data_IF_417697528564
#
_entry.id   IF_417697528564
#
_cell.length_a   1.000
_cell.length_b   1.000
_cell.length_c   1.000
_cell.angle_alpha   90.00
_cell.angle_beta   90.00
_cell.angle_gamma   90.00
#
_symmetry.space_group_name_H-M   'P 1'
#
loop_
_entity.id
_entity.type
_entity.pdbx_description
1 polymer ?
#
# COMPACT_ATOMS: atom_id res chain seq x y z
N UNK A 1 14.09 39.82 13.74
CA UNK A 1 15.36 39.12 12.66
C UNK A 1 16.37 37.80 13.42
N UNK A 2 15.61 36.78 13.48
CA UNK A 2 15.87 35.72 14.07
C UNK A 2 16.82 34.86 12.98
N UNK A 3 18.10 34.43 13.45
CA UNK A 3 18.90 33.58 12.52
C UNK A 3 18.03 32.12 11.77
N UNK A 4 17.11 32.23 10.63
CA UNK A 4 16.50 31.49 10.20
C UNK A 4 17.28 30.49 9.75
N UNK A 5 18.97 30.77 9.81
CA UNK A 5 20.08 29.28 9.32
C UNK A 5 20.11 28.07 9.47
N UNK A 6 19.67 27.77 10.58
CA UNK A 6 19.89 26.63 11.26
C UNK A 6 18.13 25.64 11.19
N UNK A 7 17.14 26.79 11.01
CA UNK A 7 16.30 25.64 10.75
C UNK A 7 15.79 24.77 9.08
N UNK A 8 17.03 25.36 8.27
CA UNK A 8 16.49 24.79 6.66
C UNK A 8 17.75 23.51 6.46
N UNK A 9 18.59 23.30 7.89
CA UNK A 9 19.76 21.99 7.53
C UNK A 9 18.93 21.08 8.37
N UNK A 10 18.52 20.14 7.00
CA UNK A 10 17.75 18.93 6.86
C UNK A 10 18.32 17.66 8.11
N UNK A 11 20.15 17.92 8.39
CA UNK A 11 20.42 17.14 9.40
C UNK A 11 19.86 17.55 10.82
N UNK A 12 19.58 18.68 11.03
CA UNK A 12 19.49 19.43 12.46
C UNK A 12 18.23 19.17 12.31
N UNK A 13 17.50 19.25 11.98
CA UNK A 13 15.44 19.10 11.74
C UNK A 13 15.11 17.46 12.09
N UNK A 14 16.21 16.33 11.67
CA UNK A 14 15.70 14.97 11.76
C UNK A 14 16.61 14.31 12.98
N UNK A 15 17.36 15.17 13.43
CA UNK A 15 17.50 15.09 15.09
C UNK A 15 16.65 15.30 16.09
N UNK A 16 15.29 16.32 15.50
CA UNK A 16 14.52 16.42 16.93
C UNK A 16 13.44 15.94 16.91
N UNK A 17 12.53 15.50 18.10
CA UNK A 17 11.05 14.69 18.06
C UNK A 17 10.29 14.99 17.29
N UNK A 18 9.97 13.88 16.84
CA UNK A 18 8.77 14.47 15.45
C UNK A 18 7.39 14.24 15.80
N UNK A 19 7.16 14.15 17.01
CA UNK A 19 5.90 14.62 17.70
C UNK A 19 5.94 15.27 18.87
N UNK A 20 4.67 16.01 19.40
CA UNK A 20 4.57 16.39 20.48
C UNK A 20 4.72 15.48 21.91
N UNK A 21 4.06 14.70 21.68
CA UNK A 21 4.06 13.27 22.47
C UNK A 21 5.44 13.13 23.24
N UNK A 22 6.78 12.61 21.96
CA UNK A 22 7.91 12.62 21.84
C UNK A 22 8.48 13.52 22.61
N UNK A 23 8.19 14.93 22.81
CA UNK A 23 9.21 15.89 23.23
C UNK A 23 8.52 15.53 24.94
N UNK A 24 7.51 15.57 25.18
CA UNK A 24 6.88 15.87 26.67
C UNK A 24 7.17 14.58 27.44
N UNK A 25 7.55 13.25 26.47
CA UNK A 25 8.25 12.18 27.20
C UNK A 25 9.53 12.32 27.65
N UNK A 26 10.51 13.16 26.85
CA UNK A 26 11.97 13.33 27.01
C UNK A 26 12.21 14.23 28.42
N UNK A 27 10.62 14.87 28.49
CA UNK A 27 11.25 15.66 29.89
C UNK A 27 10.58 14.92 31.38
N UNK A 28 11.10 13.94 31.48
CA UNK A 28 10.41 13.07 32.69
C UNK A 28 12.10 12.70 33.01
N UNK A 29 12.22 13.09 34.31
CA UNK A 29 13.44 13.29 35.09
C UNK A 29 13.82 11.78 35.12
N UNK A 30 15.00 11.18 34.40
CA UNK A 30 15.60 9.62 35.11
C UNK A 30 17.16 9.99 34.68
N UNK A 31 17.80 9.89 35.72
CA UNK A 31 19.01 9.69 36.14
C UNK A 31 20.36 9.81 35.19
N UNK A 32 20.84 10.41 35.10
CA UNK A 32 22.30 10.49 34.47
C UNK A 32 22.66 9.39 34.15
N UNK A 33 23.22 9.95 32.52
CA UNK A 33 24.43 9.28 31.95
C UNK A 33 24.78 9.64 30.69
N UNK A 34 25.50 10.40 30.49
CA UNK A 34 26.00 10.91 29.15
C UNK A 34 26.42 10.40 27.74
N UNK A 35 25.74 11.29 26.85
CA UNK A 35 26.31 11.60 25.55
C UNK A 35 26.64 12.80 24.57
N UNK A 36 27.45 14.06 24.12
CA UNK A 36 27.03 14.86 23.75
C UNK A 36 26.48 14.69 22.02
N UNK A 37 25.23 14.49 22.22
CA UNK A 37 24.69 14.73 20.90
C UNK A 37 23.57 16.06 20.80
N UNK A 38 24.15 16.98 20.33
CA UNK A 38 23.18 18.77 19.56
C UNK A 38 21.58 18.48 20.82
N UNK A 39 21.81 18.54 21.89
CA UNK A 39 20.83 18.44 22.57
C UNK A 39 20.47 19.98 22.33
N UNK A 40 19.35 19.86 21.50
CA UNK A 40 18.50 20.64 21.66
C UNK A 40 17.52 20.64 22.89
N UNK A 41 18.29 21.82 24.35
CA UNK A 41 17.34 21.93 25.09
C UNK A 41 16.04 22.86 24.62
N UNK A 42 14.99 22.29 24.83
CA UNK A 42 13.40 23.38 24.27
C UNK A 42 13.42 24.41 24.84
N UNK A 43 14.11 25.27 24.34
CA UNK A 43 14.42 26.99 24.74
C UNK A 43 12.67 26.78 25.60
N UNK A 44 12.74 28.00 26.66
CA UNK A 44 11.31 28.17 27.01
C UNK A 44 10.74 29.09 26.74
N UNK A 45 10.70 29.50 24.94
CA UNK A 45 10.01 29.65 24.21
C UNK A 45 9.41 28.83 23.12
N UNK A 46 9.23 27.50 23.91
CA UNK A 46 8.09 26.85 22.61
C UNK A 46 6.97 27.22 23.07
N UNK A 47 6.27 27.82 21.96
CA UNK A 47 4.93 27.99 21.50
C UNK A 47 3.69 27.09 22.60
N UNK A 48 2.93 27.79 23.45
CA UNK A 48 1.75 26.41 23.92
C UNK A 48 0.49 26.36 22.55
N UNK A 49 0.96 26.68 21.50
CA UNK A 49 0.37 26.27 20.25
C UNK A 49 0.54 24.90 19.82
N UNK A 50 -0.39 24.28 19.41
CA UNK A 50 -0.25 22.83 18.77
C UNK A 50 -1.05 22.87 17.63
N UNK A 51 -0.42 22.08 16.52
CA UNK A 51 -1.26 21.78 15.03
C UNK A 51 -1.17 20.37 15.32
N UNK A 52 -1.80 19.84 14.68
CA UNK A 52 -2.31 18.27 14.48
C UNK A 52 -2.63 17.85 13.18
N UNK A 53 -1.67 16.99 12.18
CA UNK A 53 -1.59 16.58 11.32
C UNK A 53 -1.99 15.21 11.25
N UNK A 54 -3.61 14.77 10.36
CA UNK A 54 -3.75 13.17 10.28
C UNK A 54 -3.11 13.52 8.58
N UNK A 55 -2.63 11.61 8.83
CA UNK A 55 -1.75 11.38 7.33
C UNK A 55 -2.37 10.11 7.34
N UNK A 56 -3.13 9.45 6.31
CA UNK A 56 -3.30 8.14 5.73
C UNK A 56 -1.67 8.03 4.61
N UNK A 57 -1.42 6.67 5.08
CA UNK A 57 -0.51 6.47 3.88
C UNK A 57 -1.25 5.33 3.56
N UNK A 58 -0.73 5.22 1.88
CA UNK A 58 -1.00 3.54 1.30
C UNK A 58 0.48 3.55 0.19
N UNK A 59 0.53 1.92 0.18
CA UNK A 59 1.10 2.27 -0.69
C UNK A 59 0.63 1.66 -2.13
N UNK A 60 1.18 2.30 -3.29
CA UNK A 60 0.24 2.43 -4.66
C UNK A 60 1.54 1.14 -5.42
N UNK A 61 2.26 0.43 -5.25
CA UNK A 61 3.18 -0.55 -5.64
C UNK A 61 3.20 -1.66 -4.83
N UNK A 62 2.85 -2.03 -3.67
CA UNK A 62 2.74 -3.25 -2.93
C UNK A 62 1.50 -3.40 -2.10
N UNK A 63 1.16 -4.41 -2.13
CA UNK A 63 0.00 -4.29 -1.40
C UNK A 63 0.49 -4.82 0.10
N UNK A 64 -0.31 -4.12 1.09
CA UNK A 64 -0.24 -4.81 2.33
C UNK A 64 -1.38 -6.41 2.72
N UNK A 65 -1.99 -6.11 1.83
CA UNK A 65 -3.02 -7.56 1.88
C UNK A 65 -2.53 -8.66 1.41
N UNK A 66 -2.27 -9.53 2.60
CA UNK A 66 -1.70 -10.85 2.39
C UNK A 66 -2.47 -11.97 1.52
N UNK A 67 -3.27 -11.70 1.07
CA UNK A 67 -4.23 -12.90 0.35
C UNK A 67 -4.43 -11.92 -0.82
N UNK A 68 -4.21 -11.15 -1.73
CA UNK A 68 -4.02 -10.03 -2.71
C UNK A 68 -2.50 -10.47 -3.00
N UNK A 69 -1.59 -10.26 -2.10
CA UNK A 69 -0.12 -10.46 -1.98
C UNK A 69 0.48 -11.98 -2.59
N UNK A 70 -0.33 -12.95 -2.20
CA UNK A 70 -0.19 -14.26 -2.39
C UNK A 70 -0.89 -14.80 -3.72
N UNK A 71 -1.80 -13.94 -4.31
CA UNK A 71 -2.18 -14.05 -6.00
C UNK A 71 -1.13 -13.46 -6.13
N UNK A 72 -0.63 -12.18 -6.61
CA UNK A 72 0.52 -11.30 -6.96
C UNK A 72 1.68 -11.95 -7.09
N UNK A 73 1.95 -12.85 -6.08
CA UNK A 73 3.37 -13.69 -5.85
C UNK A 73 2.74 -14.95 -5.87
N UNK A 74 1.91 -15.36 -6.74
CA UNK A 74 1.54 -17.12 -6.72
C UNK A 74 2.61 -17.98 -7.55
N UNK A 75 3.66 -17.89 -8.22
CA UNK A 75 4.65 -18.08 -8.82
C UNK A 75 6.02 -18.54 -7.99
N UNK A 76 6.02 -18.21 -6.74
CA UNK A 76 6.70 -18.01 -5.68
C UNK A 76 5.90 -19.32 -4.82
N UNK A 77 4.70 -19.48 -4.99
CA UNK A 77 4.44 -20.75 -4.39
C UNK A 77 2.78 -21.35 -5.46
N UNK A 78 2.89 -22.26 -6.43
CA UNK A 78 2.37 -22.75 -7.67
C UNK A 78 1.13 -23.39 -6.76
N UNK A 79 1.75 -24.51 -6.03
CA UNK A 79 0.37 -25.34 -5.14
C UNK A 79 -0.28 -24.48 -4.12
N UNK A 80 -0.34 -23.24 -4.09
CA UNK A 80 -1.00 -22.33 -3.34
C UNK A 80 -2.41 -21.30 -4.22
N UNK A 81 -2.20 -22.03 -5.87
CA UNK A 81 -2.84 -20.69 -6.30
C UNK A 81 -4.81 -21.34 -6.09
N UNK A 82 -5.20 -21.76 -6.12
CA UNK A 82 -6.45 -22.89 -5.46
C UNK A 82 -6.78 -21.72 -4.71
N UNK A 83 -5.94 -22.28 -3.02
CA UNK A 83 -6.16 -21.23 -2.12
C UNK A 83 -6.41 -20.02 -2.41
N UNK A 84 -5.32 -19.18 -3.37
CA UNK A 84 -5.00 -17.65 -3.45
C UNK A 84 -6.33 -17.32 -3.77
N UNK A 85 -6.82 -17.75 -5.28
CA UNK A 85 -7.80 -17.40 -5.94
C UNK A 85 -9.35 -17.41 -5.13
N UNK A 86 -9.58 -18.09 -4.49
CA UNK A 86 -10.57 -18.46 -3.36
C UNK A 86 -10.49 -17.26 -2.21
N UNK A 87 -9.11 -16.90 -1.80
CA UNK A 87 -9.08 -15.64 -0.97
C UNK A 87 -9.37 -14.74 -1.14
N UNK A 88 -9.10 -14.30 -2.63
CA UNK A 88 -8.89 -13.15 -3.43
C UNK A 88 -10.46 -12.32 -3.31
N UNK A 89 -11.21 -13.45 -3.54
CA UNK A 89 -12.88 -12.96 -3.41
C UNK A 89 -13.81 -12.70 -1.70
N UNK A 90 -12.27 -12.68 -0.53
CA UNK A 90 -12.84 -12.24 0.53
C UNK A 90 -11.75 -11.24 0.65
N UNK A 91 -10.89 -10.89 -0.36
CA UNK A 91 -10.24 -9.25 0.33
C UNK A 91 -11.21 -7.88 0.14
N UNK A 92 -11.06 -7.23 0.35
CA UNK A 92 -11.88 -5.81 0.56
C UNK A 92 -11.90 -5.12 -0.85
N UNK A 93 -12.46 -5.11 -1.99
CA UNK A 93 -12.85 -4.30 -2.85
C UNK A 93 -11.48 -3.07 -3.15
N UNK A 94 -11.65 -2.24 -1.78
CA UNK A 94 -10.80 -0.84 -1.84
C UNK A 94 -9.42 -1.41 -2.10
N UNK A 95 -9.15 -2.73 -1.82
CA UNK A 95 -7.86 -3.56 -2.23
C UNK A 95 -7.47 -3.73 -3.03
N UNK A 96 -8.43 -4.49 -3.65
CA UNK A 96 -8.55 -5.08 -5.21
C UNK A 96 -8.61 -3.59 -6.22
N UNK A 97 -9.07 -2.81 -6.16
CA UNK A 97 -8.74 -1.83 -7.01
C UNK A 97 -7.51 -0.88 -7.14
N UNK A 98 -6.88 -0.71 -6.22
CA UNK A 98 -5.68 -0.21 -6.10
C UNK A 98 -4.75 -0.68 -6.69
N UNK A 99 -4.64 -2.07 -7.28
CA UNK A 99 -4.18 -3.19 -7.72
C UNK A 99 -4.43 -3.45 -8.97
N UNK A 100 -5.80 -3.20 -9.37
CA UNK A 100 -6.36 -3.64 -10.71
C UNK A 100 -5.71 -4.51 -11.60
N UNK A 101 -4.63 -3.47 -12.35
CA UNK A 101 -4.00 -4.15 -13.61
C UNK A 101 -3.05 -5.36 -13.08
N UNK A 102 -2.45 -4.77 -12.26
CA UNK A 102 -1.43 -6.10 -11.31
C UNK A 102 -2.34 -7.18 -10.68
N UNK A 103 -3.59 -7.58 -10.45
CA UNK A 103 -4.69 -8.48 -10.25
C UNK A 103 -4.91 -9.12 -11.51
N UNK A 104 -5.58 -8.47 -12.41
CA UNK A 104 -5.51 -8.98 -13.69
C UNK A 104 -4.90 -9.35 -14.36
N UNK A 105 -3.28 -9.01 -14.74
CA UNK A 105 -2.40 -9.89 -15.23
C UNK A 105 -2.17 -11.02 -14.48
N UNK A 106 -2.24 -10.60 -12.99
CA UNK A 106 -2.11 -12.02 -12.30
C UNK A 106 -3.24 -13.42 -12.87
N UNK A 107 -4.59 -13.51 -12.87
CA UNK A 107 -5.19 -13.94 -13.53
C UNK A 107 -5.61 -14.70 -14.53
N UNK A 108 -5.19 -13.63 -15.65
CA UNK A 108 -4.79 -13.94 -17.24
C UNK A 108 -3.19 -14.69 -16.85
N UNK A 109 -2.69 -14.82 -16.44
CA UNK A 109 -1.47 -15.56 -16.28
C UNK A 109 -1.44 -16.55 -15.78
N UNK A 110 -2.34 -16.89 -14.40
CA UNK A 110 -2.73 -18.34 -14.09
C UNK A 110 -3.43 -19.00 -14.79
N UNK A 111 -4.17 -17.93 -15.63
CA UNK A 111 -5.25 -18.96 -17.00
C UNK A 111 -4.58 -19.34 -18.25
N UNK A 112 -3.30 -19.01 -18.77
CA UNK A 112 -2.78 -19.01 -19.57
C UNK A 112 -1.53 -20.17 -19.26
N UNK A 113 -1.01 -19.88 -17.77
CA UNK A 113 0.63 -20.99 -17.49
C UNK A 113 -0.46 -22.21 -16.84
N UNK A 114 -1.42 -22.17 -16.25
CA UNK A 114 -1.83 -23.62 -15.51
C UNK A 114 -3.25 -23.81 -16.65
N UNK A 115 -2.85 -23.47 -17.89
CA UNK A 115 -3.89 -24.44 -18.81
C UNK A 115 -4.16 -25.52 -18.87
N UNK A 116 -3.55 -26.96 -18.62
CA UNK A 116 -3.32 -28.14 -18.00
C UNK A 116 -4.42 -28.47 -17.05
N UNK A 117 -5.23 -27.74 -16.23
CA UNK A 117 -5.90 -27.92 -15.28
C UNK A 117 -7.12 -26.78 -15.20
N UNK A 118 -8.24 -27.24 -15.58
CA UNK A 118 -9.41 -27.37 -15.70
C UNK A 118 -10.20 -26.50 -14.50
N UNK A 119 -9.60 -26.88 -13.45
CA UNK A 119 -10.06 -25.97 -12.15
C UNK A 119 -9.59 -25.26 -12.13
N UNK A 120 -8.63 -24.66 -12.36
CA UNK A 120 -7.94 -22.76 -12.73
C UNK A 120 -8.97 -22.03 -13.18
N UNK A 121 -9.51 -22.54 -14.52
CA UNK A 121 -10.06 -21.61 -15.48
C UNK A 121 -11.62 -21.54 -14.67
N UNK A 122 -12.03 -22.62 -14.13
CA UNK A 122 -13.54 -22.06 -12.91
C UNK A 122 -13.07 -21.21 -11.97
N UNK A 123 -11.81 -21.40 -11.19
CA UNK A 123 -11.84 -20.35 -10.31
C UNK A 123 -11.07 -18.55 -10.66
N UNK A 124 -10.93 -18.87 -11.85
CA UNK A 124 -10.25 -17.58 -12.43
C UNK A 124 -11.55 -16.52 -13.12
N UNK A 125 -12.19 -17.74 -13.78
CA UNK A 125 -13.47 -16.93 -14.04
C UNK A 125 -14.18 -16.38 -12.90
N UNK A 126 -14.62 -17.23 -11.96
CA UNK A 126 -14.91 -16.46 -10.85
C UNK A 126 -14.65 -15.39 -10.18
N UNK A 127 -13.19 -15.09 -10.11
CA UNK A 127 -12.43 -14.19 -9.57
C UNK A 127 -12.68 -13.36 -10.67
N UNK A 128 -12.72 -13.31 -11.81
CA UNK A 128 -12.66 -12.26 -12.71
C UNK A 128 -14.13 -11.74 -12.66
N UNK A 129 -15.48 -12.64 -12.39
CA UNK A 129 -16.91 -11.89 -12.27
C UNK A 129 -16.80 -11.29 -10.95
N UNK A 130 -16.23 -11.90 -10.11
CA UNK A 130 -16.05 -10.72 -8.60
C UNK A 130 -15.79 -9.23 -8.65
N UNK A 131 -14.52 -9.44 -9.77
CA UNK A 131 -13.45 -8.21 -9.99
C UNK A 131 -15.00 -7.34 -11.25
N UNK A 132 -15.11 -7.53 -11.98
CA UNK A 132 -16.19 -6.97 -12.41
C UNK A 132 -17.10 -6.57 -12.12
N UNK A 133 -18.09 -7.39 -11.12
CA UNK A 133 -18.98 -6.73 -10.00
C UNK A 133 -18.39 -5.69 -8.90
N UNK A 134 -17.39 -6.09 -8.73
CA UNK A 134 -16.58 -4.47 -7.68
C UNK A 134 -16.80 -3.35 -8.21
N UNK A 135 -16.07 -3.04 -9.77
CA UNK A 135 -16.36 -2.13 -10.74
C UNK A 135 -17.50 -1.79 -10.86
N UNK A 136 -18.42 -2.29 -11.16
CA UNK A 136 -19.97 -2.06 -11.40
C UNK A 136 -20.68 -1.40 -10.31
N UNK A 137 -20.01 -1.07 -8.94
CA UNK A 137 -20.48 -0.84 -7.82
C UNK A 137 -20.30 0.91 -8.07
N UNK A 138 -20.93 1.63 -7.50
CA UNK A 138 -20.81 2.73 -7.67
C UNK A 138 -20.15 3.85 -6.51
N UNK A 139 -19.68 2.66 -5.74
CA UNK A 139 -18.65 3.02 -4.69
C UNK A 139 -16.77 3.26 -5.62
N UNK A 140 -16.84 2.60 -6.96
CA UNK A 140 -15.45 1.99 -7.56
C UNK A 140 -15.53 2.37 -8.93
N UNK A 141 -16.97 3.19 -9.30
CA UNK A 141 -16.93 3.67 -10.98
C UNK A 141 -15.85 4.67 -11.02
N UNK A 142 -15.26 5.22 -10.62
CA UNK A 142 -13.67 5.87 -11.07
C UNK A 142 -12.56 4.90 -11.28
N UNK A 143 -13.06 3.74 -10.98
CA UNK A 143 -11.73 2.87 -11.19
C UNK A 143 -12.63 2.50 -13.03
N UNK A 144 -13.34 2.03 -13.49
CA UNK A 144 -13.98 2.23 -14.71
C UNK A 144 -12.62 2.78 -16.27
N UNK A 145 -12.20 3.83 -16.02
CA UNK A 145 -11.29 4.23 -16.32
C UNK A 145 -9.89 3.61 -16.50
N UNK A 146 -9.63 3.00 -15.25
CA UNK A 146 -8.89 1.99 -15.28
C UNK A 146 -8.35 1.06 -15.66
N UNK A 147 -10.21 0.12 -15.47
CA UNK A 147 -10.07 -0.94 -16.63
C UNK A 147 -9.81 -0.75 -17.54
N UNK A 148 -10.70 0.20 -18.42
CA UNK A 148 -10.99 0.27 -19.97
C UNK A 148 -9.20 1.43 -20.22
N UNK A 149 -8.76 1.46 -19.68
CA UNK A 149 -7.28 2.13 -20.23
C UNK A 149 -6.52 0.60 -20.03
N UNK A 150 -6.72 -0.24 -19.28
CA UNK A 150 -6.21 -1.68 -19.25
C UNK A 150 -6.56 -3.08 -20.74
N UNK A 151 -7.91 -2.25 -20.50
CA UNK A 151 -7.87 -3.37 -21.68
C UNK A 151 -7.77 -2.80 -22.99
N UNK A 152 -7.67 -1.80 -23.31
CA UNK A 152 -6.98 -1.14 -24.47
C UNK A 152 -5.50 -0.98 -24.47
N UNK A 153 -4.98 -0.73 -23.37
CA UNK A 153 -3.34 -0.74 -23.46
C UNK A 153 -2.52 -2.36 -22.72
N UNK A 154 -3.37 -2.62 -22.11
CA UNK A 154 -1.89 -4.04 -21.91
C UNK A 154 -3.34 -5.12 -21.55
N UNK A 155 -4.09 -5.24 -22.26
CA UNK A 155 -4.73 -6.30 -22.51
C UNK A 155 -4.43 -7.15 -23.54
N UNK A 156 -3.11 -7.83 -23.73
CA UNK A 156 -2.51 -9.03 -24.62
C UNK A 156 -3.02 -10.05 -24.52
N UNK A 157 -4.26 -10.63 -24.63
CA UNK A 157 -5.28 -11.59 -24.63
C UNK A 157 -4.12 -12.04 -25.91
N UNK A 158 -2.73 -13.21 -25.99
CA UNK A 158 -2.49 -13.66 -27.00
C UNK A 158 -3.66 -13.87 -28.06
N UNK A 159 -3.42 -13.28 -29.07
CA UNK A 159 -4.20 -13.89 -30.45
C UNK A 159 -4.41 -15.21 -30.82
N UNK A 160 -4.65 -16.24 -30.21
CA UNK A 160 -4.44 -17.30 -30.50
C UNK A 160 -4.79 -17.77 -31.85
N UNK A 161 -3.52 -17.77 -32.51
CA UNK A 161 -3.50 -18.49 -34.03
C UNK A 161 -3.02 -20.09 -34.45
#
# INVERSE_FOLDING_TARGET
QGDNKKMEDAKSYLTLPCTKTEMEEKEAPSGKNQHPLATFTPSKDSTKDSFQIATVICSTKLTQNVDLLGLLNWRSSPHNIAHNLRKLMEVEGGEIVKFLPDTLDALFNIMMEMSENETYDFLVFDALVFIISLIGDIKFQHFNAVLETYIYKHFSATLAY
#
